data_IF_120778674164
#
_entry.id   IF_120778674164
#
_cell.length_a   1.000
_cell.length_b   1.000
_cell.length_c   1.000
_cell.angle_alpha   90.00
_cell.angle_beta   90.00
_cell.angle_gamma   90.00
#
_symmetry.space_group_name_H-M   'P 1'
#
loop_
_entity.id
_entity.type
_entity.pdbx_description
1 polymer ?
#
# COMPACT_ATOMS: atom_id res chain seq x y z
N UNK A 1 -30.51 -12.02 -27.05
CA UNK A 1 -31.00 -11.83 -26.10
C UNK A 1 -32.63 -12.12 -26.09
N UNK A 2 -33.41 -12.41 -25.41
CA UNK A 2 -34.66 -12.81 -24.67
C UNK A 2 -35.73 -11.33 -24.99
N UNK A 3 -36.61 -10.90 -25.57
CA UNK A 3 -37.50 -10.06 -25.57
C UNK A 3 -38.78 -9.94 -24.59
N UNK A 4 -38.75 -9.34 -23.73
CA UNK A 4 -40.25 -8.99 -23.03
C UNK A 4 -40.71 -7.66 -23.69
N UNK A 5 -41.78 -7.55 -23.31
CA UNK A 5 -42.85 -6.60 -23.65
C UNK A 5 -44.19 -6.29 -22.96
N UNK A 6 -44.13 -5.32 -22.36
CA UNK A 6 -45.67 -5.18 -21.79
C UNK A 6 -45.82 -3.76 -21.54
N UNK A 7 -46.84 -3.44 -20.70
CA UNK A 7 -47.24 -1.94 -20.60
C UNK A 7 -47.31 -1.38 -18.71
N UNK A 8 -46.82 -0.79 -18.20
CA UNK A 8 -47.37 -0.25 -17.23
C UNK A 8 -47.82 1.05 -16.60
N UNK A 9 -49.04 1.40 -16.43
CA UNK A 9 -49.71 2.63 -16.72
C UNK A 9 -49.67 2.87 -17.94
N UNK A 10 -48.95 4.22 -18.54
CA UNK A 10 -49.67 4.53 -19.87
C UNK A 10 -48.41 4.26 -20.54
N UNK A 11 -46.95 3.82 -19.84
CA UNK A 11 -45.73 3.72 -20.40
C UNK A 11 -46.10 2.62 -21.56
N UNK A 12 -45.80 1.96 -22.45
CA UNK A 12 -45.12 0.87 -23.16
C UNK A 12 -43.56 0.37 -23.22
N UNK A 13 -43.68 -0.89 -22.31
CA UNK A 13 -41.63 -0.79 -22.05
C UNK A 13 -41.46 -2.32 -22.75
N UNK A 14 -40.67 -1.62 -23.62
CA UNK A 14 -39.78 -3.51 -24.51
C UNK A 14 -38.40 -3.45 -23.68
N UNK A 15 -38.36 -4.65 -23.41
CA UNK A 15 -36.64 -5.09 -22.55
C UNK A 15 -36.20 -6.09 -23.19
N UNK A 16 -34.83 -5.85 -23.57
CA UNK A 16 -33.61 -6.72 -24.38
C UNK A 16 -33.21 -7.75 -23.12
N UNK A 17 -33.58 -8.73 -22.83
CA UNK A 17 -32.14 -9.33 -21.62
C UNK A 17 -31.37 -9.71 -22.21
N UNK A 18 -30.30 -9.97 -21.80
CA UNK A 18 -28.75 -10.62 -22.24
C UNK A 18 -29.03 -12.05 -21.98
N UNK A 19 -28.87 -12.99 -22.59
CA UNK A 19 -28.75 -14.24 -22.31
C UNK A 19 -27.25 -14.54 -22.08
N UNK A 20 -27.02 -15.55 -20.85
CA UNK A 20 -25.96 -16.56 -21.14
C UNK A 20 -26.13 -17.62 -21.25
N UNK A 21 -25.71 -18.39 -22.62
CA UNK A 21 -26.19 -19.27 -23.34
C UNK A 21 -27.81 -19.77 -23.32
N UNK A 22 -28.68 -20.18 -23.05
CA UNK A 22 -30.17 -20.22 -23.29
C UNK A 22 -30.81 -18.97 -22.35
N UNK A 23 -30.24 -18.86 -21.07
CA UNK A 23 -31.05 -18.28 -20.07
C UNK A 23 -30.33 -17.13 -19.76
N UNK A 24 -31.40 -16.29 -19.30
CA UNK A 24 -31.23 -14.51 -18.99
C UNK A 24 -30.21 -14.28 -17.81
N UNK A 25 -29.38 -13.58 -17.86
CA UNK A 25 -28.20 -13.03 -16.60
C UNK A 25 -29.36 -12.19 -15.53
N UNK A 26 -29.15 -13.23 -14.71
CA UNK A 26 -30.65 -12.90 -13.53
C UNK A 26 -30.21 -11.47 -12.84
N UNK A 27 -28.66 -11.37 -12.39
CA UNK A 27 -28.22 -9.43 -12.16
C UNK A 27 -28.64 -8.58 -13.03
N UNK A 28 -28.48 -8.51 -14.39
CA UNK A 28 -28.89 -7.59 -15.04
C UNK A 28 -30.90 -7.26 -15.19
N UNK A 29 -31.12 -8.89 -14.99
CA UNK A 29 -33.03 -8.65 -15.11
C UNK A 29 -33.24 -7.82 -13.93
N UNK A 30 -32.71 -8.03 -12.90
CA UNK A 30 -33.25 -7.53 -11.43
C UNK A 30 -33.33 -5.88 -11.69
N UNK A 31 -31.65 -5.75 -11.99
CA UNK A 31 -31.12 -4.21 -12.39
C UNK A 31 -32.24 -3.45 -13.05
N UNK A 32 -32.54 -4.03 -14.19
CA UNK A 32 -33.70 -3.42 -15.18
C UNK A 32 -35.37 -3.25 -14.37
N UNK A 33 -35.42 -4.29 -13.60
CA UNK A 33 -36.76 -4.27 -12.59
C UNK A 33 -36.75 -3.28 -11.64
N UNK A 34 -35.39 -3.10 -11.09
CA UNK A 34 -35.55 -2.25 -10.04
C UNK A 34 -35.81 -0.80 -10.68
N UNK A 35 -35.18 -0.37 -11.71
CA UNK A 35 -35.48 0.99 -12.72
C UNK A 35 -36.72 1.01 -13.12
N UNK A 36 -37.60 -0.03 -13.07
CA UNK A 36 -38.53 -0.17 -13.37
C UNK A 36 -39.61 0.12 -12.57
N UNK A 37 -39.03 -0.39 -11.63
CA UNK A 37 -40.09 -0.22 -10.19
C UNK A 37 -39.95 1.10 -9.64
N UNK A 38 -38.97 1.52 -9.14
CA UNK A 38 -38.56 2.88 -8.79
C UNK A 38 -38.64 4.71 -9.33
N UNK A 39 -38.52 4.21 -10.67
CA UNK A 39 -38.10 5.32 -11.85
C UNK A 39 -38.87 5.99 -13.05
N UNK A 40 -39.36 4.36 -13.29
CA UNK A 40 -40.61 4.96 -14.61
C UNK A 40 -41.46 5.17 -14.14
N UNK A 41 -42.05 6.93 -15.34
CA UNK A 41 -42.87 7.72 -15.01
C UNK A 41 -43.88 6.99 -15.69
N UNK A 42 -45.30 6.94 -15.18
CA UNK A 42 -46.73 7.18 -15.80
C UNK A 42 -47.12 7.89 -16.78
N UNK A 43 -46.43 7.57 -18.17
CA UNK A 43 -46.16 8.72 -19.32
C UNK A 43 -46.63 7.84 -20.37
N UNK A 44 -47.15 8.38 -21.43
CA UNK A 44 -47.36 8.00 -22.66
C UNK A 44 -45.90 8.27 -23.58
N UNK A 45 -45.21 7.21 -23.41
CA UNK A 45 -43.74 7.01 -23.42
C UNK A 45 -43.65 5.72 -23.89
N UNK A 46 -42.42 5.00 -25.08
CA UNK A 46 -41.88 4.26 -25.50
C UNK A 46 -40.57 3.95 -24.42
N UNK A 47 -40.64 3.02 -23.97
CA UNK A 47 -39.48 3.06 -22.92
C UNK A 47 -38.64 1.43 -23.59
N UNK A 48 -36.98 2.05 -23.93
CA UNK A 48 -36.48 0.62 -24.49
C UNK A 48 -35.35 0.17 -23.03
N UNK A 49 -35.73 -0.79 -22.77
CA UNK A 49 -34.43 -1.24 -21.82
C UNK A 49 -32.92 -2.11 -22.62
N UNK A 50 -32.04 -2.42 -22.70
CA UNK A 50 -30.77 -3.27 -23.57
C UNK A 50 -29.65 -2.98 -22.98
N UNK A 51 -28.83 -4.02 -23.15
CA UNK A 51 -27.30 -3.99 -23.00
C UNK A 51 -26.49 -4.39 -23.94
N UNK A 52 -25.28 -3.71 -23.91
CA UNK A 52 -24.21 -3.50 -24.77
C UNK A 52 -22.82 -4.63 -23.89
N UNK A 53 -22.51 -5.82 -24.42
CA UNK A 53 -21.17 -5.89 -24.11
C UNK A 53 -20.16 -5.02 -24.76
N UNK A 54 -19.19 -5.26 -23.68
CA UNK A 54 -17.95 -3.84 -23.83
C UNK A 54 -16.74 -5.36 -23.49
N UNK A 55 -15.60 -4.63 -24.57
CA UNK A 55 -14.24 -5.24 -24.64
C UNK A 55 -13.90 -5.72 -22.51
N UNK A 56 -13.44 -6.82 -22.94
CA UNK A 56 -13.22 -7.67 -21.18
C UNK A 56 -12.04 -6.44 -21.09
N UNK A 57 -12.19 -5.83 -19.64
CA UNK A 57 -10.97 -5.19 -18.72
C UNK A 57 -10.22 -6.13 -17.78
N UNK A 58 -10.84 -7.28 -17.55
CA UNK A 58 -10.02 -8.22 -16.78
C UNK A 58 -10.46 -9.25 -17.10
N UNK A 59 -9.35 -10.21 -17.21
CA UNK A 59 -9.56 -12.14 -17.94
C UNK A 59 -10.74 -12.57 -17.51
N UNK A 60 -11.17 -13.45 -18.36
CA UNK A 60 -12.17 -14.14 -17.60
C UNK A 60 -13.49 -13.32 -16.74
N UNK A 61 -13.65 -11.96 -17.11
CA UNK A 61 -14.91 -11.54 -16.51
C UNK A 61 -15.00 -10.50 -17.94
N UNK A 62 -16.24 -10.02 -17.85
CA UNK A 62 -17.16 -9.15 -19.32
C UNK A 62 -17.88 -8.72 -19.12
N UNK A 63 -17.69 -7.23 -18.81
CA UNK A 63 -18.85 -5.95 -18.75
C UNK A 63 -20.07 -5.91 -19.52
N UNK A 64 -20.64 -5.01 -19.42
CA UNK A 64 -22.35 -4.85 -19.81
C UNK A 64 -23.00 -3.65 -19.06
N UNK A 65 -22.93 -2.67 -20.44
CA UNK A 65 -23.68 -1.89 -20.16
C UNK A 65 -25.14 -1.44 -20.50
N UNK A 66 -26.06 -0.94 -19.05
CA UNK A 66 -27.12 -1.53 -19.09
C UNK A 66 -27.77 0.10 -19.28
N UNK A 67 -29.00 0.03 -20.24
CA UNK A 67 -29.18 1.35 -21.10
C UNK A 67 -31.01 1.35 -20.90
N UNK A 68 -31.39 2.94 -20.50
CA UNK A 68 -32.27 2.97 -20.91
C UNK A 68 -32.78 4.15 -22.11
N UNK A 69 -33.77 4.12 -22.78
CA UNK A 69 -34.00 5.17 -23.85
C UNK A 69 -35.53 5.50 -23.54
N UNK A 70 -35.96 6.52 -23.27
CA UNK A 70 -37.14 6.53 -23.54
C UNK A 70 -37.48 7.68 -24.48
N UNK A 71 -39.18 7.55 -25.52
CA UNK A 71 -39.27 7.96 -26.45
C UNK A 71 -40.90 8.23 -26.00
N UNK A 72 -40.93 10.14 -26.34
CA UNK A 72 -42.21 10.31 -26.65
C UNK A 72 -43.55 10.40 -27.47
N UNK A 73 -44.39 9.57 -27.11
CA UNK A 73 -45.64 9.39 -27.89
C UNK A 73 -46.31 10.27 -28.30
N UNK A 74 -46.53 11.40 -27.10
CA UNK A 74 -47.53 11.98 -26.70
C UNK A 74 -47.51 13.12 -28.09
N UNK A 75 -45.81 13.50 -28.88
CA UNK A 75 -46.27 14.06 -29.74
C UNK A 75 -46.38 14.04 -30.41
N UNK A 76 -46.80 14.74 -31.48
CA UNK A 76 -46.93 14.57 -33.31
C UNK A 76 -45.67 13.78 -34.07
N UNK A 77 -44.45 13.50 -33.63
CA UNK A 77 -43.43 12.93 -33.87
C UNK A 77 -42.96 11.91 -32.90
N UNK A 78 -42.32 11.17 -32.89
CA UNK A 78 -41.81 9.93 -31.97
C UNK A 78 -40.26 10.84 -32.03
N UNK A 79 -39.79 11.45 -30.56
CA UNK A 79 -38.96 11.91 -30.01
C UNK A 79 -37.93 11.23 -28.97
N UNK A 80 -36.48 11.22 -29.48
CA UNK A 80 -36.13 10.76 -27.98
C UNK A 80 -35.87 11.47 -27.06
N UNK A 81 -36.77 11.19 -25.52
CA UNK A 81 -36.82 12.44 -24.55
C UNK A 81 -35.38 12.04 -23.67
N UNK A 82 -34.71 10.81 -23.58
CA UNK A 82 -33.94 10.60 -22.70
C UNK A 82 -33.07 9.34 -23.13
N UNK A 83 -31.66 9.34 -22.99
CA UNK A 83 -30.91 7.93 -23.06
C UNK A 83 -30.14 7.66 -21.86
N UNK A 84 -30.15 7.11 -20.72
CA UNK A 84 -28.94 6.84 -19.55
C UNK A 84 -28.82 5.82 -19.47
N UNK A 85 -27.98 5.51 -18.90
CA UNK A 85 -27.06 3.96 -18.50
C UNK A 85 -27.38 3.82 -17.27
N UNK A 86 -27.90 2.96 -16.72
CA UNK A 86 -28.18 2.07 -15.65
C UNK A 86 -27.14 1.87 -14.72
N UNK A 87 -26.02 1.89 -15.42
CA UNK A 87 -24.67 1.50 -14.66
C UNK A 87 -24.24 0.27 -15.33
N UNK A 88 -22.88 -0.01 -15.53
CA UNK A 88 -22.20 -1.70 -15.69
C UNK A 88 -22.28 -2.37 -14.78
N UNK A 89 -22.43 -3.97 -15.24
CA UNK A 89 -22.09 -5.25 -14.26
C UNK A 89 -21.38 -5.85 -14.85
N UNK A 90 -20.24 -6.46 -14.11
CA UNK A 90 -19.44 -7.21 -14.68
C UNK A 90 -19.83 -9.01 -14.16
N UNK A 91 -19.78 -9.44 -14.93
CA UNK A 91 -19.95 -11.09 -15.23
C UNK A 91 -18.74 -11.91 -15.67
N UNK A 92 -18.61 -12.73 -14.68
CA UNK A 92 -17.74 -14.20 -14.67
C UNK A 92 -18.64 -14.94 -16.80
N UNK A 93 -17.35 -15.89 -17.09
CA UNK A 93 -17.95 -16.37 -18.38
C UNK A 93 -19.01 -17.18 -18.29
N UNK A 94 -19.87 -17.60 -17.08
CA UNK A 94 -20.85 -18.27 -16.56
C UNK A 94 -21.87 -17.96 -16.62
N UNK A 95 -21.96 -16.22 -16.59
CA UNK A 95 -23.19 -15.09 -16.45
C UNK A 95 -23.05 -15.11 -14.92
N UNK A 96 -22.53 -15.16 -14.08
CA UNK A 96 -22.73 -14.75 -12.42
C UNK A 96 -22.13 -13.63 -12.41
N UNK A 97 -22.84 -12.74 -11.01
CA UNK A 97 -21.89 -11.11 -10.87
C UNK A 97 -20.78 -11.79 -10.23
N UNK A 98 -20.19 -10.27 -11.18
CA UNK A 98 -18.52 -10.65 -10.68
C UNK A 98 -18.59 -9.33 -9.69
N UNK A 99 -18.35 -9.53 -8.69
CA UNK A 99 -18.01 -7.48 -7.76
C UNK A 99 -16.58 -7.44 -7.38
N UNK A 100 -16.55 -6.32 -6.96
CA UNK A 100 -15.31 -6.17 -6.53
C UNK A 100 -14.34 -6.60 -5.60
N UNK A 101 -15.06 -7.33 -4.68
CA UNK A 101 -14.45 -8.15 -3.58
C UNK A 101 -13.85 -9.47 -4.15
N UNK A 102 -14.51 -9.84 -5.35
CA UNK A 102 -13.80 -11.48 -6.14
C UNK A 102 -12.70 -10.63 -6.99
N UNK A 103 -12.28 -9.43 -6.90
CA UNK A 103 -11.01 -9.32 -7.28
C UNK A 103 -9.78 -9.49 -6.49
N UNK A 104 -10.07 -9.95 -5.55
CA UNK A 104 -8.82 -10.12 -4.41
C UNK A 104 -8.87 -11.20 -3.47
N UNK A 105 -7.74 -11.50 -2.94
CA UNK A 105 -7.46 -13.09 -2.28
C UNK A 105 -8.62 -12.99 -0.97
N UNK A 106 -8.22 -11.58 -0.14
CA UNK A 106 -8.62 -11.06 1.09
C UNK A 106 -9.74 -9.62 0.89
N UNK A 107 -10.86 -10.38 0.92
CA UNK A 107 -11.63 -9.02 0.38
C UNK A 107 -11.79 -7.62 1.72
N UNK A 108 -11.18 -8.66 3.04
CA UNK A 108 -11.30 -7.26 4.41
C UNK A 108 -9.89 -6.50 4.71
N UNK A 109 -8.99 -7.24 3.83
CA UNK A 109 -7.54 -6.40 3.99
C UNK A 109 -7.51 -5.70 2.71
N UNK A 110 -8.19 -5.92 1.45
CA UNK A 110 -8.49 -4.93 0.71
C UNK A 110 -9.37 -4.16 0.39
N UNK A 111 -10.24 -4.22 1.41
CA UNK A 111 -10.88 -3.10 1.80
C UNK A 111 -10.03 -2.16 2.45
N UNK A 112 -9.59 -2.10 3.76
CA UNK A 112 -9.09 -1.31 4.44
C UNK A 112 -8.15 -0.89 3.56
N UNK A 113 -7.15 -1.10 2.93
CA UNK A 113 -6.19 -0.64 1.52
C UNK A 113 -6.74 0.55 0.84
N UNK A 114 -8.14 0.12 0.23
CA UNK A 114 -8.96 0.51 -0.92
C UNK A 114 -9.22 2.17 -0.04
N UNK A 115 -9.78 1.64 1.43
CA UNK A 115 -10.01 3.13 1.91
C UNK A 115 -8.77 3.95 2.62
N UNK A 116 -7.64 3.37 2.85
CA UNK A 116 -6.50 3.87 2.83
C UNK A 116 -5.91 4.95 2.04
N UNK A 117 -6.02 3.94 0.70
CA UNK A 117 -5.78 4.66 -0.75
C UNK A 117 -6.84 5.96 -1.31
N UNK A 118 -8.24 5.62 -0.91
CA UNK A 118 -9.33 6.64 -1.22
C UNK A 118 -9.04 8.10 -0.41
N UNK A 119 -8.47 7.47 1.01
CA UNK A 119 -8.45 8.78 1.65
C UNK A 119 -7.05 9.72 1.54
N UNK A 120 -5.88 8.93 0.98
CA UNK A 120 -4.41 9.67 0.41
C UNK A 120 -4.81 10.15 -1.03
N UNK A 121 -5.65 10.13 -1.98
CA UNK A 121 -6.42 10.36 -3.36
C UNK A 121 -7.44 11.90 -2.95
N UNK A 122 -7.96 11.86 -1.89
CA UNK A 122 -8.56 12.67 -1.44
C UNK A 122 -7.81 13.91 -0.96
N UNK A 123 -6.77 13.33 0.18
CA UNK A 123 -5.91 14.58 0.65
C UNK A 123 -5.05 15.05 -0.55
N UNK A 124 -4.66 13.84 -1.80
CA UNK A 124 -3.73 14.62 -2.51
C UNK A 124 -4.13 15.63 -3.30
N UNK A 125 -5.32 15.55 -3.31
CA UNK A 125 -6.37 16.40 -4.22
C UNK A 125 -7.02 17.85 -3.47
N UNK A 126 -6.50 17.77 -2.05
CA UNK A 126 -6.53 19.01 -1.49
C UNK A 126 -7.75 19.30 -1.21
N UNK A 127 -8.81 18.27 -0.78
CA UNK A 127 -10.54 17.93 -0.47
C UNK A 127 -10.06 18.10 1.25
N UNK A 128 -11.62 19.14 1.81
CA UNK A 128 -11.41 19.30 2.95
C UNK A 128 -11.55 18.27 3.94
N UNK A 129 -10.85 18.50 4.89
CA UNK A 129 -11.48 16.93 6.24
C UNK A 129 -12.82 16.43 5.85
N UNK A 130 -13.86 17.34 5.85
CA UNK A 130 -15.10 17.26 6.57
C UNK A 130 -15.75 16.19 5.04
N UNK A 131 -15.26 16.66 4.08
CA UNK A 131 -15.54 15.56 2.76
C UNK A 131 -15.14 14.14 2.75
N UNK A 132 -13.58 14.44 3.17
CA UNK A 132 -13.26 13.38 3.28
C UNK A 132 -13.94 12.14 4.05
N UNK A 133 -14.06 12.54 5.16
CA UNK A 133 -14.69 11.63 6.13
C UNK A 133 -15.87 11.60 5.56
N UNK A 134 -17.29 12.32 4.56
CA UNK A 134 -18.39 12.29 4.41
C UNK A 134 -17.67 11.35 3.25
N UNK A 135 -16.92 11.34 2.45
CA UNK A 135 -16.73 10.53 1.24
C UNK A 135 -16.38 8.56 1.85
N UNK A 136 -15.57 8.95 2.52
CA UNK A 136 -15.05 7.38 3.56
C UNK A 136 -16.31 6.66 3.86
N UNK A 137 -17.10 7.32 4.46
CA UNK A 137 -18.35 6.90 5.52
C UNK A 137 -19.26 5.73 4.55
N UNK A 138 -19.61 6.52 3.32
CA UNK A 138 -19.99 5.92 2.02
C UNK A 138 -19.79 4.79 1.52
N UNK A 139 -18.14 4.47 1.71
CA UNK A 139 -17.63 3.12 1.60
C UNK A 139 -17.73 2.48 2.56
N UNK A 140 -17.33 2.55 3.66
CA UNK A 140 -17.41 2.14 5.43
C UNK A 140 -18.30 1.19 5.23
N UNK A 141 -19.28 1.90 5.36
CA UNK A 141 -20.52 1.44 5.73
C UNK A 141 -21.34 0.21 5.15
N UNK A 142 -20.66 0.28 3.79
CA UNK A 142 -21.26 -1.13 2.37
C UNK A 142 -20.57 -1.89 2.78
N UNK A 143 -20.52 -3.32 2.01
CA UNK A 143 -19.99 -4.78 1.87
C UNK A 143 -19.09 -4.30 0.60
N UNK A 144 -17.50 -4.47 0.44
CA UNK A 144 -16.78 -4.62 -0.36
C UNK A 144 -17.23 -5.05 -1.58
N UNK A 145 -18.69 -6.18 -2.00
CA UNK A 145 -19.49 -6.61 -3.10
C UNK A 145 -20.23 -5.73 -3.39
N UNK A 146 -21.10 -4.54 -2.79
CA UNK A 146 -21.69 -3.69 -3.16
C UNK A 146 -21.13 -2.45 -3.96
N UNK A 147 -19.76 -2.22 -3.69
CA UNK A 147 -19.13 -1.19 -4.17
C UNK A 147 -18.84 -1.34 -5.72
N UNK A 148 -19.95 0.35 -6.33
CA UNK A 148 -19.84 0.06 -7.32
C UNK A 148 -18.49 0.77 -8.25
N UNK A 149 -17.68 -0.42 -9.52
CA UNK A 149 -16.43 0.00 -10.34
C UNK A 149 -16.34 0.12 -11.59
N UNK A 150 -15.43 0.53 -11.97
CA UNK A 150 -14.72 0.44 -12.78
C UNK A 150 -13.45 0.01 -13.14
N UNK A 151 -12.66 -0.84 -14.17
CA UNK A 151 -11.36 -0.71 -14.27
C UNK A 151 -11.06 -0.32 -15.54
N UNK A 152 -10.02 0.36 -16.02
CA UNK A 152 -9.66 1.09 -16.86
C UNK A 152 -7.79 1.64 -16.55
N UNK A 153 -6.96 1.44 -17.47
CA UNK A 153 -5.64 2.12 -17.81
C UNK A 153 -4.99 1.49 -16.33
N UNK A 154 -4.85 0.66 -16.10
CA UNK A 154 -4.44 0.30 -14.75
C UNK A 154 -4.75 0.19 -13.34
N UNK A 155 -6.16 0.85 -13.25
CA UNK A 155 -6.75 1.74 -12.21
C UNK A 155 -8.21 1.06 -12.00
N UNK A 156 -8.39 0.60 -10.13
CA UNK A 156 -9.59 0.26 -9.97
C UNK A 156 -10.52 1.95 -10.17
N UNK A 157 -11.54 2.02 -10.98
CA UNK A 157 -12.54 3.42 -10.76
C UNK A 157 -13.25 3.38 -9.72
N UNK A 158 -13.48 3.93 -8.95
CA UNK A 158 -14.73 3.79 -7.86
C UNK A 158 -15.77 5.09 -7.86
N UNK A 159 -16.83 4.97 -7.85
CA UNK A 159 -18.10 5.54 -7.80
C UNK A 159 -18.45 6.26 -6.28
N UNK A 160 -18.44 7.33 -5.76
CA UNK A 160 -18.89 7.59 -4.35
C UNK A 160 -20.44 7.61 -4.28
N UNK A 161 -21.25 7.85 -3.31
CA UNK A 161 -22.60 7.90 -3.46
C UNK A 161 -22.63 9.37 -3.15
N UNK A 162 -23.45 10.16 -4.50
CA UNK A 162 -24.12 11.32 -4.84
C UNK A 162 -23.35 12.31 -3.46
N UNK A 163 -22.27 13.11 -3.91
CA UNK A 163 -21.43 14.60 -2.91
C UNK A 163 -21.60 15.55 -4.17
N UNK A 164 -22.66 15.94 -4.79
CA UNK A 164 -22.54 16.94 -5.85
C UNK A 164 -22.09 16.98 -6.60
N UNK A 165 -21.14 18.07 -7.51
CA UNK A 165 -20.41 18.13 -8.76
C UNK A 165 -19.36 18.09 -8.41
N UNK A 166 -18.65 18.04 -7.13
CA UNK A 166 -17.11 18.18 -6.69
C UNK A 166 -16.28 16.66 -7.36
N UNK A 167 -16.98 15.38 -7.35
CA UNK A 167 -16.40 14.32 -6.99
C UNK A 167 -16.64 13.69 -8.44
N UNK A 168 -17.08 13.08 -9.21
CA UNK A 168 -17.50 11.84 -9.59
C UNK A 168 -16.91 10.81 -9.97
N UNK A 169 -15.40 10.18 -9.87
CA UNK A 169 -14.51 9.33 -10.01
C UNK A 169 -13.36 9.23 -8.72
N UNK A 170 -13.19 8.15 -8.67
CA UNK A 170 -12.01 7.87 -7.62
C UNK A 170 -11.23 6.60 -8.14
N UNK A 171 -10.11 7.13 -8.99
CA UNK A 171 -8.95 6.17 -9.76
C UNK A 171 -8.03 5.98 -8.80
N UNK A 172 -7.62 4.54 -8.42
CA UNK A 172 -6.53 4.24 -7.08
C UNK A 172 -5.34 2.88 -8.57
N UNK A 173 -4.25 3.07 -8.36
CA UNK A 173 -3.61 2.30 -8.83
C UNK A 173 -3.77 1.06 -8.78
N UNK A 174 -3.59 0.10 -9.33
CA UNK A 174 -4.02 -1.38 -9.05
C UNK A 174 -2.90 -2.03 -8.56
N UNK A 175 -1.43 -1.38 -8.92
CA UNK A 175 0.00 -1.69 -8.04
C UNK A 175 -0.45 -1.84 -6.72
N UNK A 176 -0.68 -0.65 -6.27
CA UNK A 176 -1.46 -0.51 -4.65
C UNK A 176 -2.38 -1.78 -3.89
N UNK A 177 -2.75 -2.27 -5.03
CA UNK A 177 -3.39 -4.03 -4.31
C UNK A 177 -2.47 -5.31 -4.26
N UNK A 178 -1.30 -5.09 -5.15
CA UNK A 178 -1.00 -6.33 -5.56
C UNK A 178 -0.49 -7.27 -4.29
N UNK A 179 -0.91 -6.98 -3.22
CA UNK A 179 -0.31 -7.84 -1.92
C UNK A 179 -1.62 -8.65 -1.62
N UNK A 180 -2.87 -8.22 -1.99
CA UNK A 180 -3.93 -9.22 -1.46
C UNK A 180 -4.87 -9.20 -2.90
N UNK A 181 -4.21 -9.13 -4.10
CA UNK A 181 -4.64 -9.49 -5.87
C UNK A 181 -5.12 -10.52 -5.82
N UNK A 182 -6.19 -10.62 -6.16
CA UNK A 182 -6.20 -11.88 -7.20
C UNK A 182 -5.59 -11.92 -8.59
N UNK A 183 -4.85 -12.15 -8.83
CA UNK A 183 -3.69 -12.03 -10.22
C UNK A 183 -4.43 -12.97 -11.28
N UNK A 184 -5.11 -13.79 -11.40
CA UNK A 184 -5.41 -14.71 -12.04
C UNK A 184 -6.92 -13.82 -13.24
N UNK A 185 -7.12 -12.53 -12.88
CA UNK A 185 -8.21 -11.89 -13.47
C UNK A 185 -7.29 -10.63 -14.37
N UNK A 186 -5.69 -10.39 -14.10
CA UNK A 186 -5.48 -9.60 -14.94
C UNK A 186 -5.03 -9.98 -16.27
N UNK A 187 -5.21 -9.27 -16.82
CA UNK A 187 -4.90 -8.72 -18.62
C UNK A 187 -3.61 -8.93 -18.66
N UNK A 188 -2.65 -9.39 -20.09
CA UNK A 188 -1.48 -9.12 -20.28
C UNK A 188 -0.56 -8.03 -19.75
N UNK A 189 -0.71 -7.07 -19.79
CA UNK A 189 0.05 -5.59 -19.45
C UNK A 189 -0.12 -5.24 -18.24
N UNK A 190 -1.42 -5.60 -17.10
CA UNK A 190 -1.11 -5.65 -15.92
C UNK A 190 -0.33 -7.40 -14.91
N UNK A 191 -1.02 -8.08 -16.15
CA UNK A 191 0.15 -9.51 -15.46
C UNK A 191 1.87 -8.99 -15.54
N UNK A 192 2.24 -8.15 -16.73
CA UNK A 192 3.79 -8.29 -16.39
C UNK A 192 3.95 -6.66 -15.17
N UNK A 193 3.37 -5.78 -14.87
CA UNK A 193 2.86 -5.13 -13.97
C UNK A 193 3.33 -5.78 -12.42
N UNK A 194 2.31 -6.79 -12.31
CA UNK A 194 2.34 -7.79 -11.10
C UNK A 194 3.54 -8.70 -11.01
N UNK A 195 3.87 -9.16 -12.47
CA UNK A 195 5.05 -10.17 -12.10
C UNK A 195 6.79 -9.20 -12.01
N UNK A 196 6.74 -8.13 -12.72
CA UNK A 196 7.62 -7.22 -11.66
C UNK A 196 7.69 -7.34 -10.46
N UNK A 197 6.93 -6.32 -9.94
CA UNK A 197 6.34 -6.24 -8.46
C UNK A 197 6.84 -7.87 -7.68
N UNK A 198 6.14 -8.74 -8.22
CA UNK A 198 6.41 -10.36 -7.38
C UNK A 198 8.24 -10.65 -7.57
N UNK A 199 8.77 -10.26 -8.83
CA UNK A 199 10.29 -10.48 -8.91
C UNK A 199 11.05 -9.53 -7.90
N UNK A 200 10.25 -8.67 -7.90
CA UNK A 200 11.03 -7.33 -6.76
C UNK A 200 10.53 -8.09 -5.46
N UNK A 201 9.81 -8.22 -4.97
CA UNK A 201 9.01 -8.42 -3.81
C UNK A 201 10.00 -9.88 -3.30
N UNK A 202 10.31 -10.74 -3.97
CA UNK A 202 11.01 -12.48 -3.86
C UNK A 202 12.48 -11.95 -4.13
N UNK A 203 12.98 -10.42 -4.24
CA UNK A 203 14.77 -10.79 -3.82
C UNK A 203 14.64 -11.13 -2.67
N UNK A 204 15.71 -11.37 -2.07
CA UNK A 204 15.94 -12.10 -0.89
C UNK A 204 17.04 -10.55 -0.95
N UNK A 205 16.70 -10.21 -0.31
CA UNK A 205 17.38 -8.84 0.46
C UNK A 205 17.11 -8.69 1.90
N UNK A 206 18.76 -8.51 2.63
CA UNK A 206 18.34 -8.18 4.27
C UNK A 206 19.79 -6.90 4.45
N UNK A 207 18.51 -6.08 5.30
CA UNK A 207 19.49 -4.84 5.99
C UNK A 207 20.19 -5.59 6.95
N UNK A 208 21.50 -5.44 7.44
CA UNK A 208 21.65 -5.46 9.14
C UNK A 208 21.85 -3.98 9.61
N UNK A 209 21.52 -3.65 10.69
CA UNK A 209 21.01 -2.69 11.38
C UNK A 209 22.04 -2.88 12.66
N UNK A 210 22.63 -1.61 13.53
CA UNK A 210 23.08 -1.85 15.14
C UNK A 210 22.56 -0.69 15.38
N UNK A 211 22.06 -0.82 16.50
CA UNK A 211 22.16 0.57 17.76
C UNK A 211 22.51 0.91 18.40
N UNK A 212 22.26 2.24 18.88
CA UNK A 212 23.30 2.73 20.46
C UNK A 212 25.16 2.95 20.30
N UNK A 213 25.78 2.10 19.61
CA UNK A 213 26.79 2.80 19.33
C UNK A 213 27.26 3.95 18.95
N UNK A 214 28.13 4.46 18.65
CA UNK A 214 29.69 3.88 18.31
C UNK A 214 30.19 3.44 19.82
N UNK A 215 30.32 2.20 20.19
CA UNK A 215 31.32 1.65 21.38
C UNK A 215 33.02 1.44 20.97
N UNK A 216 33.66 1.58 20.99
CA UNK A 216 35.23 1.78 20.00
C UNK A 216 35.84 0.22 20.85
N UNK A 217 35.17 -0.47 21.51
CA UNK A 217 35.42 -1.96 21.38
C UNK A 217 35.31 -3.03 21.07
N UNK A 218 33.45 -2.77 20.03
CA UNK A 218 32.90 -4.01 19.96
C UNK A 218 32.55 -3.20 18.51
N UNK A 219 31.70 -2.22 18.35
CA UNK A 219 31.78 -1.82 16.96
C UNK A 219 33.06 -1.91 15.89
N UNK A 220 34.19 -1.42 16.40
CA UNK A 220 35.54 -1.98 15.69
C UNK A 220 35.88 -3.46 15.30
N UNK A 221 34.98 -4.16 16.35
CA UNK A 221 35.22 -5.66 16.32
C UNK A 221 33.94 -6.12 14.85
N UNK A 222 33.02 -5.52 15.52
CA UNK A 222 31.94 -5.33 14.31
C UNK A 222 32.18 -4.95 12.70
N UNK A 223 32.88 -3.71 12.79
CA UNK A 223 33.35 -3.38 11.42
C UNK A 223 33.80 -4.60 10.55
N UNK A 224 35.36 -4.70 11.47
CA UNK A 224 36.29 -5.97 11.25
C UNK A 224 35.50 -7.06 10.56
N UNK A 225 34.41 -7.61 11.31
CA UNK A 225 33.75 -8.71 10.59
C UNK A 225 33.10 -8.55 9.07
N UNK A 226 32.21 -7.00 9.61
CA UNK A 226 31.23 -6.76 7.68
C UNK A 226 32.23 -6.63 6.98
N UNK A 227 33.57 -6.56 6.83
CA UNK A 227 34.61 -5.97 6.16
C UNK A 227 34.98 -7.63 5.44
N UNK A 228 35.35 -8.25 6.73
CA UNK A 228 35.74 -9.80 6.41
C UNK A 228 35.07 -10.66 5.58
N UNK A 229 33.48 -10.71 5.11
CA UNK A 229 32.32 -11.33 4.96
C UNK A 229 32.27 -10.27 3.31
N UNK A 230 32.55 -8.82 3.19
CA UNK A 230 32.40 -8.13 2.54
C UNK A 230 30.97 -7.58 2.35
N UNK A 231 29.95 -7.52 3.75
CA UNK A 231 28.99 -6.96 3.64
C UNK A 231 28.78 -5.25 4.30
N UNK A 232 27.45 -4.50 3.96
CA UNK A 232 27.43 -3.40 4.37
C UNK A 232 26.36 -3.24 5.53
N UNK A 233 26.29 -2.50 6.12
CA UNK A 233 25.05 -2.79 7.21
C UNK A 233 25.13 -1.10 7.78
N UNK A 234 23.75 -0.78 8.27
CA UNK A 234 23.44 0.58 8.59
C UNK A 234 23.43 0.68 10.31
N UNK A 235 24.07 1.89 10.58
CA UNK A 235 24.58 1.77 12.48
C UNK A 235 23.58 3.75 12.60
N UNK A 236 22.86 3.04 13.59
CA UNK A 236 22.09 4.19 14.04
C UNK A 236 22.49 4.27 15.25
N UNK A 237 23.48 5.25 15.56
CA UNK A 237 24.22 6.28 16.46
C UNK A 237 23.90 6.95 17.57
N UNK A 238 24.42 7.44 18.92
CA UNK A 238 23.46 8.38 19.66
C UNK A 238 24.49 9.39 19.37
N UNK A 239 24.13 10.40 19.57
CA UNK A 239 24.83 11.65 19.38
C UNK A 239 25.72 11.76 21.14
N UNK A 240 25.48 11.54 22.15
CA UNK A 240 26.56 11.73 23.10
C UNK A 240 27.54 10.85 23.06
N UNK A 241 27.15 9.71 22.43
CA UNK A 241 28.36 8.72 22.13
C UNK A 241 29.92 9.53 20.78
N UNK A 242 29.79 10.45 19.55
CA UNK A 242 29.74 11.12 18.80
C UNK A 242 31.52 11.24 19.33
N UNK A 243 31.58 12.13 20.35
CA UNK A 243 32.44 12.71 20.75
C UNK A 243 33.39 12.19 21.64
N UNK A 244 34.98 12.05 20.75
CA UNK A 244 35.88 10.88 21.28
C UNK A 244 36.20 9.71 19.98
N UNK A 245 34.71 9.87 19.45
CA UNK A 245 34.92 8.26 18.92
C UNK A 245 34.94 8.74 17.03
N UNK A 246 34.92 9.90 16.64
CA UNK A 246 34.68 10.52 15.34
C UNK A 246 35.70 9.98 14.30
N UNK A 247 36.83 9.17 14.72
CA UNK A 247 37.39 8.57 13.50
C UNK A 247 36.70 7.31 12.84
N UNK A 248 35.85 6.86 14.01
CA UNK A 248 35.11 6.00 14.09
C UNK A 248 34.04 5.52 13.17
N UNK A 249 33.42 6.95 13.62
CA UNK A 249 32.50 7.05 12.32
C UNK A 249 33.02 7.72 11.31
N UNK A 250 33.35 7.81 10.92
CA UNK A 250 34.69 8.16 9.59
C UNK A 250 35.18 6.96 8.79
N UNK A 251 35.58 6.11 9.97
CA UNK A 251 35.89 4.42 9.63
C UNK A 251 34.62 3.71 8.86
N UNK A 252 32.98 3.85 9.83
CA UNK A 252 32.33 3.22 9.15
C UNK A 252 31.53 3.57 7.80
N UNK A 253 31.96 5.33 7.76
CA UNK A 253 31.68 5.85 6.00
C UNK A 253 32.76 5.29 5.36
N UNK A 254 33.81 5.36 5.60
CA UNK A 254 34.83 4.43 4.47
C UNK A 254 34.85 3.68 3.76
N UNK A 255 34.27 2.23 4.46
CA UNK A 255 34.43 1.11 4.36
C UNK A 255 32.71 0.82 3.73
N UNK A 256 32.26 1.64 3.77
CA UNK A 256 31.13 1.85 3.10
C UNK A 256 29.23 1.31 3.52
N UNK A 257 29.41 1.68 5.14
CA UNK A 257 28.39 1.66 5.94
C UNK A 257 27.82 3.17 5.92
N UNK A 258 26.24 3.27 6.52
CA UNK A 258 25.52 4.05 6.10
C UNK A 258 25.56 4.55 7.79
N UNK A 259 25.62 5.59 8.22
CA UNK A 259 25.64 6.19 9.41
C UNK A 259 24.08 7.26 9.36
N UNK A 260 23.27 6.52 10.31
CA UNK A 260 22.05 6.96 11.01
C UNK A 260 21.76 7.75 12.20
N UNK A 261 20.80 8.31 13.19
CA UNK A 261 20.68 9.09 13.67
C UNK A 261 19.63 8.15 14.79
N UNK A 262 20.27 8.09 15.92
CA UNK A 262 19.36 7.47 16.94
C UNK A 262 19.28 8.32 18.31
N UNK A 263 18.90 9.28 17.88
CA UNK A 263 18.57 10.70 19.28
C UNK A 263 20.19 10.92 19.50
N UNK A 264 20.39 11.79 20.93
CA UNK A 264 21.40 12.17 21.18
C UNK A 264 21.71 11.30 22.66
N UNK A 265 20.54 11.20 23.74
CA UNK A 265 20.87 10.31 24.63
C UNK A 265 20.22 9.05 25.26
N UNK A 266 19.36 8.82 24.37
CA UNK A 266 18.27 7.98 24.11
C UNK A 266 16.69 7.41 24.90
N UNK A 267 16.45 8.65 24.69
CA UNK A 267 15.34 9.43 25.60
C UNK A 267 14.08 8.66 24.77
N UNK A 268 12.45 7.95 25.61
CA UNK A 268 11.35 7.83 24.81
C UNK A 268 10.80 9.20 24.54
N UNK A 269 11.57 9.38 23.18
CA UNK A 269 10.89 10.61 22.58
C UNK A 269 9.45 10.86 22.61
N UNK A 270 8.75 10.22 22.59
CA UNK A 270 7.21 10.34 22.71
C UNK A 270 6.87 10.74 24.15
N UNK A 271 7.61 10.80 24.97
CA UNK A 271 7.19 11.68 26.08
C UNK A 271 7.77 12.66 26.35
N UNK A 272 8.70 13.15 25.65
CA UNK A 272 9.09 14.54 25.71
C UNK A 272 8.42 15.50 24.77
N UNK A 273 8.43 16.72 25.53
CA UNK A 273 7.66 18.00 24.80
C UNK A 273 7.67 17.89 23.00
N UNK A 274 7.21 18.04 22.41
CA UNK A 274 7.99 17.88 20.93
C UNK A 274 8.84 18.76 20.49
N UNK A 275 9.63 19.84 21.08
CA UNK A 275 10.87 20.66 20.76
C UNK A 275 11.91 20.39 21.57
N UNK A 276 11.87 19.36 22.31
CA UNK A 276 12.85 18.77 23.34
C UNK A 276 13.07 17.46 22.58
N UNK A 277 12.24 16.59 22.06
CA UNK A 277 12.15 15.52 20.68
C UNK A 277 12.45 16.07 19.78
N UNK A 278 12.66 16.90 19.22
CA UNK A 278 13.40 17.48 17.91
C UNK A 278 14.74 18.16 18.15
N UNK A 279 14.88 18.51 19.42
CA UNK A 279 16.29 18.70 19.59
C UNK A 279 17.52 17.60 19.82
N UNK A 280 16.79 16.66 20.28
CA UNK A 280 17.47 15.18 20.92
C UNK A 280 17.81 15.11 19.06
N UNK A 281 16.87 14.92 18.73
CA UNK A 281 17.20 14.69 16.65
C UNK A 281 18.23 15.67 16.31
N UNK A 282 17.78 16.64 15.89
CA UNK A 282 18.69 17.67 15.14
C UNK A 282 20.61 18.21 16.11
N UNK A 283 19.99 17.70 17.43
CA UNK A 283 21.73 18.09 17.88
C UNK A 283 22.61 16.98 17.87
N UNK A 284 21.96 15.89 16.92
CA UNK A 284 22.79 14.55 16.73
C UNK A 284 22.78 14.88 14.90
N UNK A 285 22.06 15.17 14.20
CA UNK A 285 22.44 15.16 13.02
C UNK A 285 23.50 16.42 12.22
N UNK A 286 23.39 17.40 13.54
CA UNK A 286 24.50 18.72 13.37
C UNK A 286 25.75 17.91 13.72
N UNK A 287 26.13 17.08 14.65
CA UNK A 287 26.63 16.70 14.87
C UNK A 287 27.83 15.70 13.90
N UNK A 288 26.83 14.79 13.49
CA UNK A 288 27.27 13.57 12.43
C UNK A 288 26.99 14.18 11.18
N UNK A 289 26.98 15.57 10.73
CA UNK A 289 26.98 16.26 9.68
C UNK A 289 28.40 16.68 9.88
N UNK A 290 28.66 17.48 11.01
CA UNK A 290 30.01 18.16 11.09
C UNK A 290 31.04 17.22 11.56
N UNK A 291 30.80 15.50 11.31
CA UNK A 291 32.06 14.82 11.50
C UNK A 291 32.02 13.69 10.08
N UNK A 292 30.75 13.74 9.53
CA UNK A 292 30.88 13.05 8.27
C UNK A 292 30.81 14.14 7.21
N UNK A 293 30.77 15.24 7.05
CA UNK A 293 30.30 16.22 5.91
C UNK A 293 29.01 15.71 5.24
N UNK A 294 28.14 15.25 6.02
CA UNK A 294 26.99 14.63 5.26
C UNK A 294 26.06 13.61 6.15
N UNK A 295 24.26 13.88 5.90
CA UNK A 295 23.75 12.84 6.99
C UNK A 295 23.16 12.10 5.91
N UNK A 296 22.80 10.84 5.98
CA UNK A 296 22.13 9.99 5.55
C UNK A 296 20.66 10.37 5.66
N UNK A 297 19.94 11.62 6.47
CA UNK A 297 18.59 11.40 7.07
C UNK A 297 17.92 10.35 7.07
N UNK A 298 18.28 9.55 7.61
CA UNK A 298 17.70 8.39 8.68
C UNK A 298 17.88 8.41 9.89
N UNK A 299 16.47 8.62 10.40
CA UNK A 299 16.50 8.11 11.71
C UNK A 299 15.81 6.90 12.66
N UNK A 300 16.19 6.37 13.37
CA UNK A 300 15.81 5.52 14.46
C UNK A 300 15.16 5.93 15.75
N UNK A 301 13.80 5.74 16.34
CA UNK A 301 13.22 6.26 17.52
C UNK A 301 13.79 5.29 18.55
N UNK A 302 14.32 5.28 19.71
CA UNK A 302 14.93 5.22 20.73
C UNK A 302 13.56 4.21 20.66
N UNK A 303 13.02 2.46 21.12
CA UNK A 303 12.65 1.93 21.70
C UNK A 303 11.34 1.65 20.34
N UNK A 304 11.91 2.37 19.32
CA UNK A 304 10.39 2.83 18.12
C UNK A 304 9.54 3.57 18.62
N UNK A 305 10.06 4.26 19.68
CA UNK A 305 8.63 5.45 19.80
C UNK A 305 8.84 6.75 19.89
N UNK A 306 7.61 7.22 18.47
CA UNK A 306 7.90 8.43 17.99
C UNK A 306 6.44 8.50 17.94
N UNK A 307 6.04 10.36 17.29
CA UNK A 307 4.75 10.53 17.27
C UNK A 307 4.61 11.67 15.38
N UNK A 308 2.93 11.35 15.12
CA UNK A 308 3.14 12.36 14.24
C UNK A 308 3.21 13.63 14.17
N UNK A 309 3.60 14.22 14.98
CA UNK A 309 3.76 15.46 15.36
C UNK A 309 5.43 15.67 15.20
N UNK A 310 6.05 14.89 15.73
CA UNK A 310 7.52 14.90 15.93
C UNK A 310 8.46 14.70 14.50
N UNK A 311 7.68 13.40 13.51
CA UNK A 311 7.95 12.73 12.09
C UNK A 311 7.39 13.82 11.05
N UNK A 312 6.41 14.85 11.21
CA UNK A 312 5.85 15.81 10.06
C UNK A 312 6.62 16.64 10.40
N UNK A 313 7.82 17.18 11.76
CA UNK A 313 8.18 18.51 11.87
C UNK A 313 9.65 18.36 11.59
N UNK A 314 10.25 17.01 10.89
CA UNK A 314 11.93 16.65 10.50
C UNK A 314 11.81 16.37 9.26
N UNK A 315 12.44 16.80 8.19
CA UNK A 315 12.77 16.11 6.94
C UNK A 315 13.55 15.52 7.32
N UNK A 316 13.39 13.69 7.82
CA UNK A 316 13.87 12.58 8.10
C UNK A 316 13.35 11.49 7.64
N UNK A 317 13.79 10.55 7.00
CA UNK A 317 12.79 8.74 7.31
C UNK A 317 12.83 8.16 8.38
N UNK A 318 12.06 7.84 9.06
CA UNK A 318 11.96 6.69 10.18
C UNK A 318 11.84 5.18 9.94
N UNK A 319 13.11 4.65 10.12
CA UNK A 319 13.59 3.41 10.30
C UNK A 319 13.46 2.74 11.23
N UNK A 320 12.36 1.47 11.39
CA UNK A 320 12.03 0.94 12.55
C UNK A 320 12.66 -0.27 12.22
N UNK A 321 12.09 -1.65 12.37
CA UNK A 321 12.99 -2.71 11.96
C UNK A 321 11.58 -3.46 11.67
N UNK A 322 11.34 -4.93 11.20
CA UNK A 322 10.56 -6.01 11.19
C UNK A 322 11.06 -7.26 11.90
N UNK A 323 12.57 -7.45 12.40
CA UNK A 323 12.74 -8.39 13.33
C UNK A 323 14.20 -7.76 14.00
N UNK A 324 13.77 -8.13 15.13
CA UNK A 324 14.38 -7.92 16.43
C UNK A 324 14.84 -9.56 16.94
N UNK A 325 16.40 -9.19 16.74
CA UNK A 325 17.23 -10.29 16.85
C UNK A 325 17.49 -10.24 18.57
N UNK A 326 17.16 -9.88 19.22
CA UNK A 326 16.79 -9.77 20.83
C UNK A 326 18.23 -9.88 21.67
N UNK A 327 19.02 -9.41 20.95
CA UNK A 327 20.50 -9.55 21.72
C UNK A 327 20.39 -8.82 22.41
N UNK A 328 19.88 -7.85 22.61
CA UNK A 328 20.36 -6.79 23.81
C UNK A 328 19.29 -7.40 25.11
N UNK A 329 18.27 -8.69 24.88
CA UNK A 329 17.97 -9.41 26.26
C UNK A 329 18.53 -10.37 26.38
N UNK A 330 18.56 -11.37 25.31
CA UNK A 330 19.06 -12.53 25.49
C UNK A 330 20.71 -13.01 25.96
N UNK A 331 21.49 -12.11 25.36
CA UNK A 331 23.01 -12.02 25.36
C UNK A 331 23.45 -13.26 25.36
N UNK A 332 22.65 -14.00 24.22
CA UNK A 332 23.61 -15.62 24.04
C UNK A 332 23.79 -15.43 22.44
N UNK A 333 24.39 -15.78 21.90
CA UNK A 333 24.72 -15.80 20.35
C UNK A 333 24.13 -16.69 19.99
N UNK A 334 24.03 -18.12 19.94
CA UNK A 334 23.15 -19.36 19.33
C UNK A 334 21.49 -18.86 19.17
N UNK A 335 20.59 -18.42 20.72
CA UNK A 335 19.67 -17.37 20.69
C UNK A 335 19.22 -16.52 19.60
N UNK A 336 20.31 -15.56 19.43
CA UNK A 336 20.53 -14.40 18.36
C UNK A 336 20.46 -14.92 16.96
N UNK A 337 21.40 -16.11 16.59
CA UNK A 337 20.88 -16.68 15.92
C UNK A 337 19.99 -17.47 15.33
N UNK A 338 19.10 -17.83 16.37
CA UNK A 338 17.96 -18.49 16.31
C UNK A 338 16.93 -17.53 16.00
N UNK A 339 16.65 -16.75 16.66
CA UNK A 339 15.97 -15.55 16.13
C UNK A 339 15.88 -15.08 14.53
N UNK A 340 17.31 -14.46 14.07
CA UNK A 340 17.61 -14.30 12.97
C UNK A 340 17.25 -15.41 11.91
N UNK A 341 17.11 -17.05 12.02
CA UNK A 341 16.49 -18.08 11.59
C UNK A 341 15.06 -18.25 11.37
N UNK A 342 14.61 -17.69 12.00
CA UNK A 342 13.08 -17.86 12.67
C UNK A 342 11.77 -16.27 11.62
N UNK A 343 12.82 -15.25 11.61
CA UNK A 343 12.00 -14.04 11.40
C UNK A 343 12.24 -13.44 10.40
N UNK A 344 13.76 -13.70 9.71
CA UNK A 344 14.22 -12.83 8.74
C UNK A 344 13.70 -13.94 7.36
N UNK A 345 12.53 -12.73 6.53
CA UNK A 345 12.00 -12.88 5.38
C UNK A 345 12.97 -11.42 4.04
N UNK A 346 12.17 -11.96 3.27
CA UNK A 346 12.90 -10.74 1.96
C UNK A 346 12.45 -9.79 2.33
N UNK A 347 13.24 -8.67 2.34
CA UNK A 347 13.09 -6.95 2.37
C UNK A 347 13.30 -6.87 4.05
N UNK A 348 13.83 -7.88 5.12
CA UNK A 348 13.72 -7.44 6.46
C UNK A 348 14.85 -7.10 6.87
N UNK A 349 14.67 -5.53 7.43
CA UNK A 349 15.48 -4.79 8.38
C UNK A 349 15.58 -5.61 9.79
N UNK A 350 16.70 -5.92 10.38
CA UNK A 350 17.48 -6.38 11.45
C UNK A 350 17.70 -5.76 12.45
N UNK A 351 17.25 -5.37 13.68
CA UNK A 351 17.65 -4.57 14.87
C UNK A 351 18.17 -5.44 15.36
N UNK A 352 19.82 -5.17 15.82
CA UNK A 352 21.20 -5.51 16.46
C UNK A 352 21.28 -4.45 17.53
N UNK A 353 22.50 -5.06 18.44
CA UNK A 353 22.98 -3.28 19.00
C UNK A 353 24.64 -3.66 19.11
N UNK A 354 25.45 -3.11 18.56
CA UNK A 354 26.66 -3.50 18.09
C UNK A 354 27.48 -3.00 19.62
N UNK A 355 26.53 -2.48 21.22
CA UNK A 355 27.90 -2.17 21.98
C UNK A 355 27.77 -3.60 23.08
N UNK A 356 26.81 -5.14 22.42
CA UNK A 356 27.02 -5.98 23.20
C UNK A 356 28.25 -7.11 22.15
N UNK A 357 29.12 -7.33 23.11
CA UNK A 357 30.10 -8.79 22.89
C UNK A 357 29.65 -9.68 22.62
N UNK A 358 27.96 -10.37 22.61
CA UNK A 358 27.69 -11.56 22.21
C UNK A 358 26.88 -11.47 20.70
N UNK A 359 26.56 -10.10 20.74
CA UNK A 359 26.02 -9.15 18.98
C UNK A 359 27.51 -9.64 18.36
N UNK A 360 28.29 -9.36 18.67
CA UNK A 360 29.76 -9.51 17.58
C UNK A 360 29.94 -10.41 17.41
N UNK A 361 29.97 -11.31 18.05
CA UNK A 361 30.49 -12.63 18.28
C UNK A 361 29.68 -13.56 17.43
N UNK A 362 28.10 -13.36 17.66
CA UNK A 362 27.15 -14.12 16.75
C UNK A 362 27.39 -13.56 15.27
N UNK A 363 27.76 -12.65 15.17
CA UNK A 363 27.97 -11.84 13.62
C UNK A 363 28.37 -12.59 12.42
N UNK A 364 29.25 -13.61 12.74
CA UNK A 364 29.63 -14.37 11.45
C UNK A 364 29.02 -15.43 11.05
N UNK A 365 28.24 -15.82 12.24
CA UNK A 365 27.20 -17.16 11.44
C UNK A 365 26.16 -16.97 11.24
N UNK A 366 25.82 -15.58 11.41
CA UNK A 366 24.76 -14.81 11.31
C UNK A 366 24.97 -14.64 9.59
N UNK A 367 25.91 -13.81 9.48
CA UNK A 367 26.35 -13.18 7.92
C UNK A 367 26.47 -14.55 6.71
N UNK A 368 26.98 -15.90 7.12
CA UNK A 368 26.88 -17.57 6.73
C UNK A 368 25.93 -17.89 6.02
N UNK A 369 24.97 -18.15 7.82
CA UNK A 369 23.72 -18.71 7.26
C UNK A 369 23.00 -18.10 6.33
N UNK A 370 22.97 -16.15 6.36
CA UNK A 370 21.73 -15.35 5.66
C UNK A 370 22.13 -15.41 3.71
N UNK A 371 23.67 -16.03 3.84
CA UNK A 371 24.30 -15.68 2.66
C UNK A 371 24.19 -17.47 2.06
N UNK A 372 24.42 -18.32 2.65
CA UNK A 372 23.74 -19.65 2.67
C UNK A 372 22.16 -19.84 1.87
N UNK A 373 21.56 -19.11 2.90
CA UNK A 373 19.75 -18.92 2.30
C UNK A 373 19.92 -18.12 0.92
N UNK A 374 20.43 -17.54 0.54
CA UNK A 374 21.26 -16.88 -0.65
C UNK A 374 20.45 -15.34 -0.82
N UNK A 375 20.78 -14.52 0.69
CA UNK A 375 20.32 -13.33 0.88
C UNK A 375 21.89 -12.32 0.71
N UNK A 376 20.45 -11.25 -0.46
CA UNK A 376 21.93 -9.89 -0.57
C UNK A 376 21.97 -9.39 0.42
N UNK A 377 22.72 -8.72 0.97
CA UNK A 377 22.98 -7.62 2.56
C UNK A 377 23.03 -6.20 1.32
N UNK A 378 22.22 -5.36 2.08
CA UNK A 378 22.19 -3.90 1.32
C UNK A 378 21.86 -3.14 2.47
N UNK A 379 22.30 -1.86 2.42
CA UNK A 379 22.00 -1.17 3.86
C UNK A 379 20.86 -0.66 3.45
N UNK A 380 20.34 0.44 4.64
CA UNK A 380 18.64 0.70 4.36
C UNK A 380 18.52 1.87 3.70
N UNK A 381 19.81 2.83 3.05
CA UNK A 381 19.10 3.66 1.51
C UNK A 381 19.16 2.48 0.00
N UNK A 382 20.29 1.36 0.03
CA UNK A 382 20.06 0.59 -1.11
C UNK A 382 18.57 0.00 -0.78
N UNK A 383 18.14 -0.69 0.19
CA UNK A 383 17.09 -1.60 0.20
C UNK A 383 15.59 -0.62 -0.11
N UNK A 384 15.53 0.65 0.51
CA UNK A 384 14.22 1.32 0.64
C UNK A 384 14.35 2.13 -0.56
N UNK A 385 15.55 3.11 -1.26
CA UNK A 385 15.78 3.96 -2.52
C UNK A 385 14.48 4.69 -2.57
N UNK A 386 14.54 5.02 -3.74
CA UNK A 386 13.20 5.55 -4.25
C UNK A 386 11.95 5.79 -3.28
N UNK A 387 11.46 4.79 -2.08
CA UNK A 387 10.88 4.91 -1.33
C UNK A 387 11.31 5.86 0.02
N UNK A 388 12.36 6.08 0.39
CA UNK A 388 12.29 7.10 0.95
C UNK A 388 12.19 8.43 0.78
N UNK A 389 11.23 8.91 1.44
CA UNK A 389 10.31 10.35 2.20
C UNK A 389 10.38 10.40 3.40
N UNK A 390 10.81 11.93 3.36
CA UNK A 390 10.16 12.50 4.62
C UNK A 390 8.95 11.93 5.35
N UNK A 391 9.55 12.07 6.88
CA UNK A 391 7.99 12.50 7.43
C UNK A 391 7.72 10.64 7.66
N UNK A 392 7.87 9.95 6.81
CA UNK A 392 7.14 8.28 6.59
C UNK A 392 8.15 7.62 7.25
N UNK A 393 7.97 6.37 7.93
CA UNK A 393 7.93 5.08 8.52
C UNK A 393 8.39 4.17 7.95
N UNK A 394 9.34 3.44 7.82
CA UNK A 394 9.87 2.18 7.45
C UNK A 394 10.12 1.22 8.48
N UNK A 395 9.33 -0.14 8.20
CA UNK A 395 9.49 -1.51 9.29
C UNK A 395 10.50 -2.29 7.89
N UNK A 396 9.98 -2.37 6.96
CA UNK A 396 10.95 -3.35 6.37
C UNK A 396 11.48 -2.65 5.06
N UNK A 397 11.58 -3.02 3.79
CA UNK A 397 11.39 -2.81 2.48
C UNK A 397 10.43 -2.39 2.13
N UNK A 398 9.09 -3.34 2.12
CA UNK A 398 7.69 -2.97 1.88
C UNK A 398 7.05 -2.64 2.64
N UNK A 399 6.82 -1.88 3.63
CA UNK A 399 6.26 -1.84 4.76
C UNK A 399 6.71 -0.56 5.63
#
# INVERSE_FOLDING_TARGET
SQKDHFRKGQAEVIVYYPLQGEEIIASVREKINQDIKEKLEDKEDLVFYYTEQLDPVLKGVVARNISKQVYDLSASKVEEKEKTSLGKIFLTEDGQLFTLSKLFKDASKAKELLLSQIKSTLEDKKLDQTKIDQVLKTFTDQDLSLWSFDYKDSQIILYPADLGEALEEIALPISSFFDVLEFSYLLEKDAELYQAYFAQKNKKVVALTFDDGPNPSTTTQALDTLAKYNVKATFFVLGKNIAGNENLLKRMKSEGHVVGNHSWDHPVLSKLSLEDAKKQITDTEDSLTKVLGSSSKLMRPPYGAITDDIRNSLDLSFIMWNVDSLDWKSKNESAILTEIQHQVRNGSIVLMHDIHGATVNALPKIIEYLKEEGYTFVTVPEMLNSRLKAHEMYYDRDQ
#
